data_IF_680230362442
#
_entry.id   IF_680230362442
#
_cell.length_a   1.000
_cell.length_b   1.000
_cell.length_c   1.000
_cell.angle_alpha   90.00
_cell.angle_beta   90.00
_cell.angle_gamma   90.00
#
_symmetry.space_group_name_H-M   'P 1'
#
loop_
_entity.id
_entity.type
_entity.pdbx_description
1 polymer ?
#
# COMPACT_ATOMS: atom_id res chain seq x y z
N UNK A 1 20.02 17.27 2.29
CA UNK A 1 18.82 16.00 1.92
C UNK A 1 19.06 14.58 2.07
N UNK A 2 17.89 13.93 2.22
CA UNK A 2 17.96 12.74 2.20
C UNK A 2 17.53 11.93 0.59
N UNK A 3 17.79 11.33 0.10
CA UNK A 3 17.55 10.05 -1.10
C UNK A 3 17.07 8.96 -0.52
N UNK A 4 16.48 8.33 -0.65
CA UNK A 4 16.02 6.84 -0.70
C UNK A 4 15.68 6.41 -2.13
N UNK A 5 15.98 4.91 -2.07
CA UNK A 5 15.44 4.38 -3.42
C UNK A 5 15.17 3.15 -3.72
N UNK A 6 14.20 2.94 -4.23
CA UNK A 6 13.38 0.97 -4.08
C UNK A 6 14.82 0.14 -3.51
N UNK A 7 15.68 0.16 -4.31
CA UNK A 7 17.47 -0.86 -3.76
C UNK A 7 17.97 -0.10 -2.42
N UNK A 8 17.92 0.90 -2.02
CA UNK A 8 18.39 1.23 -1.26
C UNK A 8 17.11 1.27 0.07
N UNK A 9 15.80 1.50 -0.31
CA UNK A 9 15.40 1.83 1.30
C UNK A 9 15.42 0.32 1.82
N UNK A 10 15.23 0.32 2.99
CA UNK A 10 14.60 -0.83 4.29
C UNK A 10 13.45 -1.68 3.46
N UNK A 11 13.67 -3.31 3.66
CA UNK A 11 12.21 -4.08 3.58
C UNK A 11 11.85 -3.96 4.22
N UNK A 12 10.51 -4.25 4.43
CA UNK A 12 9.72 -4.60 5.29
C UNK A 12 9.77 -5.87 5.63
N UNK A 13 9.56 -6.46 6.65
CA UNK A 13 9.68 -7.83 6.85
C UNK A 13 8.70 -8.63 6.81
N UNK A 14 7.98 -9.10 5.47
CA UNK A 14 6.98 -10.01 5.22
C UNK A 14 7.27 -10.24 3.71
N UNK A 15 6.12 -11.35 3.25
CA UNK A 15 6.00 -11.90 2.33
C UNK A 15 5.41 -11.29 0.53
N UNK A 16 5.49 -9.85 0.96
CA UNK A 16 5.54 -9.37 -0.33
C UNK A 16 6.91 -7.99 -0.49
N UNK A 17 7.00 -7.34 -1.49
CA UNK A 17 8.07 -6.46 -1.43
C UNK A 17 7.32 -4.82 -1.56
N UNK A 18 7.51 -5.14 0.29
CA UNK A 18 7.77 -3.67 0.91
C UNK A 18 8.45 -3.15 0.75
N UNK A 19 9.27 -1.70 0.87
CA UNK A 19 10.26 -0.70 1.05
C UNK A 19 9.64 0.49 1.62
N UNK A 20 10.60 0.68 2.62
CA UNK A 20 10.09 1.95 3.65
C UNK A 20 10.79 2.99 3.11
N UNK A 21 9.99 3.99 2.32
CA UNK A 21 10.45 4.90 1.86
C UNK A 21 11.13 6.45 2.47
N UNK A 22 9.76 6.52 3.66
CA UNK A 22 10.09 7.59 4.28
C UNK A 22 9.46 6.92 5.44
N UNK A 23 9.74 7.28 6.77
CA UNK A 23 9.70 7.11 8.31
C UNK A 23 9.66 8.40 9.15
N UNK A 24 8.71 8.65 9.91
CA UNK A 24 8.99 10.01 10.83
C UNK A 24 7.69 9.54 11.82
N UNK A 25 7.95 10.25 13.02
CA UNK A 25 6.62 9.64 14.44
C UNK A 25 5.54 9.92 13.44
N UNK A 26 5.20 10.82 12.56
CA UNK A 26 3.98 11.62 12.15
C UNK A 26 3.49 10.69 10.83
N UNK A 27 3.99 10.14 9.96
CA UNK A 27 3.87 9.35 8.63
C UNK A 27 4.81 8.37 8.19
N UNK A 28 4.69 7.48 7.64
CA UNK A 28 5.13 6.55 7.06
C UNK A 28 4.93 6.26 6.22
N UNK A 29 5.35 6.26 4.70
CA UNK A 29 5.44 6.16 3.41
C UNK A 29 6.22 4.43 3.32
N UNK A 30 5.09 3.61 2.59
CA UNK A 30 5.70 2.30 1.75
C UNK A 30 5.42 1.83 0.65
N UNK A 31 6.23 2.17 0.13
CA UNK A 31 6.22 1.45 -1.50
C UNK A 31 5.94 -0.09 -1.22
N UNK A 32 5.10 -0.85 -2.19
CA UNK A 32 4.70 -1.97 -2.04
C UNK A 32 4.20 -2.28 -3.32
N UNK A 33 4.53 -3.04 -4.16
CA UNK A 33 5.14 -3.89 -5.26
C UNK A 33 4.06 -5.68 -5.06
N UNK A 34 3.14 -5.81 -5.82
CA UNK A 34 2.84 -7.32 -5.13
C UNK A 34 2.81 -7.55 -7.37
N UNK A 35 2.92 -8.90 -7.55
CA UNK A 35 3.07 -9.41 -8.95
C UNK A 35 1.56 -10.04 -9.05
N UNK A 36 1.55 -10.45 -10.11
CA UNK A 36 -0.05 -10.81 -10.40
C UNK A 36 -0.47 -12.03 -9.51
N UNK A 37 -1.61 -11.78 -9.04
CA UNK A 37 -2.01 -12.89 -8.27
C UNK A 37 -1.45 -12.84 -6.86
N UNK A 38 -1.29 -11.92 -6.26
CA UNK A 38 -0.54 -11.67 -4.60
C UNK A 38 -1.50 -10.96 -4.32
N UNK A 39 -1.94 -11.25 -3.06
CA UNK A 39 -2.96 -10.41 -2.16
C UNK A 39 -2.13 -10.03 -0.91
N UNK A 40 -2.47 -8.74 -0.52
CA UNK A 40 -1.89 -7.99 0.93
C UNK A 40 -3.66 -8.52 1.25
N UNK A 41 -3.16 -9.60 2.52
CA UNK A 41 -4.23 -9.39 3.31
C UNK A 41 -5.13 -8.57 4.17
N UNK A 42 -6.72 -9.00 4.14
CA UNK A 42 -7.15 -7.74 5.21
C UNK A 42 -6.45 -7.77 6.46
N UNK A 43 -6.34 -6.65 6.98
CA UNK A 43 -5.73 -6.64 8.00
C UNK A 43 -6.43 -4.82 8.63
N UNK A 44 -5.96 -4.25 9.90
CA UNK A 44 -6.84 -3.13 10.53
C UNK A 44 -5.32 -2.41 10.78
N UNK A 45 -5.61 -0.92 10.67
CA UNK A 45 -4.22 -0.20 11.69
C UNK A 45 -5.19 1.06 12.58
N UNK A 46 -4.40 1.09 13.97
CA UNK A 46 -4.90 2.10 14.38
C UNK A 46 -4.90 3.83 14.11
N UNK A 47 -4.47 3.90 12.45
CA UNK A 47 -4.06 5.28 11.98
C UNK A 47 -4.98 5.32 10.90
N UNK A 48 -5.00 6.24 10.33
CA UNK A 48 -5.44 6.39 8.84
C UNK A 48 -4.88 6.02 8.14
N UNK A 49 -5.17 5.86 6.48
CA UNK A 49 -4.34 5.03 5.60
C UNK A 49 -4.28 5.57 4.13
N UNK A 50 -3.28 6.40 3.17
CA UNK A 50 -3.81 6.39 1.84
C UNK A 50 -2.70 5.47 1.40
N UNK A 51 -3.51 4.97 0.15
CA UNK A 51 -3.25 3.70 -0.79
C UNK A 51 -3.01 4.71 -2.43
N UNK A 52 -1.92 4.73 -2.74
CA UNK A 52 -2.11 5.74 -4.09
C UNK A 52 -1.60 4.72 -5.26
N UNK A 53 -2.43 4.50 -6.20
CA UNK A 53 -2.29 3.84 -6.90
C UNK A 53 -0.59 3.78 -7.95
N UNK A 54 0.04 3.74 -8.54
CA UNK A 54 1.28 4.12 -9.09
C UNK A 54 1.57 3.50 -10.80
N UNK A 55 1.31 2.13 -10.58
CA UNK A 55 1.49 1.44 -11.61
C UNK A 55 0.56 0.55 -11.52
N UNK A 56 -0.49 -0.37 -12.54
CA UNK A 56 -1.16 -1.92 -12.55
C UNK A 56 -2.26 -1.73 -11.75
N UNK A 57 -3.11 -2.49 -11.81
CA UNK A 57 -4.60 -2.48 -11.52
C UNK A 57 -4.57 -3.62 -10.66
N UNK A 58 -5.91 -3.60 -9.53
CA UNK A 58 -6.08 -3.95 -8.87
C UNK A 58 -7.40 -4.25 -7.82
N UNK A 59 -7.86 -4.53 -6.80
CA UNK A 59 -8.91 -4.14 -6.10
C UNK A 59 -8.36 -4.14 -4.57
N UNK A 60 -9.17 -3.02 -4.35
CA UNK A 60 -8.91 -2.53 -2.29
C UNK A 60 -10.15 -3.37 -1.78
N UNK A 61 -10.37 -4.00 -0.80
CA UNK A 61 -11.39 -4.14 -0.33
C UNK A 61 -11.59 -4.01 1.41
N UNK A 62 -12.51 -4.04 1.84
CA UNK A 62 -12.88 -4.11 2.98
C UNK A 62 -13.56 -5.13 3.52
N UNK A 63 -14.04 -4.97 4.26
CA UNK A 63 -15.53 -5.74 5.21
C UNK A 63 -16.70 -5.49 4.05
N UNK A 64 -16.90 -4.32 4.29
CA UNK A 64 -18.59 -4.22 3.87
C UNK A 64 -17.93 -3.70 2.37
N UNK A 65 -16.98 -3.70 1.49
CA UNK A 65 -17.02 -3.06 0.14
C UNK A 65 -16.21 -3.35 -0.55
N UNK A 66 -15.53 -3.28 -1.90
CA UNK A 66 -14.49 -3.35 -2.75
C UNK A 66 -14.58 -2.65 -3.71
N UNK A 67 -13.53 -1.61 -4.04
CA UNK A 67 -13.26 -0.99 -5.16
C UNK A 67 -12.33 -1.55 -6.57
N UNK A 68 -12.51 -1.39 -7.21
CA UNK A 68 -11.42 -1.58 -8.71
C UNK A 68 -10.26 -0.19 -8.68
N UNK A 69 -8.93 -0.17 -8.15
CA UNK A 69 -8.32 0.76 -8.78
C UNK A 69 -7.20 0.66 -9.72
N UNK A 70 -6.81 2.03 -10.12
CA UNK A 70 -6.21 2.03 -11.49
C UNK A 70 -4.91 3.41 -11.49
N UNK A 71 -3.74 3.41 -12.04
CA UNK A 71 -3.40 4.34 -11.59
C UNK A 71 -3.73 5.58 -11.41
N UNK A 72 -2.67 6.33 -10.19
CA UNK A 72 -3.37 7.75 -10.02
C UNK A 72 -4.90 8.13 -9.03
N UNK A 73 -5.24 7.07 -8.70
CA UNK A 73 -6.20 7.10 -7.64
C UNK A 73 -5.64 7.20 -6.46
N UNK A 74 -5.86 7.60 -5.42
CA UNK A 74 -5.60 7.52 -4.24
C UNK A 74 -7.30 7.03 -3.42
N UNK A 75 -6.81 6.13 -2.80
CA UNK A 75 -8.15 5.25 -1.90
C UNK A 75 -7.77 5.77 -0.33
N UNK A 76 -8.90 6.37 0.40
CA UNK A 76 -8.57 6.76 1.91
C UNK A 76 -9.15 5.67 2.52
N UNK A 77 -8.36 5.64 3.30
CA UNK A 77 -8.97 4.49 4.60
C UNK A 77 -8.81 4.84 6.16
N UNK A 78 -10.02 5.08 7.19
CA UNK A 78 -10.11 5.38 8.31
C UNK A 78 -9.23 4.17 9.16
N UNK A 79 -8.87 4.54 9.66
CA UNK A 79 -8.29 3.96 11.04
C UNK A 79 -9.15 3.03 11.64
N UNK A 80 -9.24 1.56 12.02
CA UNK A 80 -9.99 0.61 12.77
C UNK A 80 -10.54 0.03 11.36
N UNK A 81 -10.71 0.10 10.04
CA UNK A 81 -10.95 -0.47 8.93
C UNK A 81 -10.09 -1.48 8.36
N UNK A 82 -10.97 -3.08 8.71
CA UNK A 82 -9.95 -3.70 7.87
C UNK A 82 -10.20 -4.06 6.45
N UNK A 83 -9.08 -3.92 5.90
CA UNK A 83 -8.99 -3.89 4.54
C UNK A 83 -7.47 -4.19 3.97
N UNK A 84 -7.79 -5.06 2.33
CA UNK A 84 -6.61 -5.82 1.81
C UNK A 84 -6.49 -4.96 0.27
N UNK A 85 -5.55 -5.67 -0.46
CA UNK A 85 -5.31 -5.26 -1.87
C UNK A 85 -4.68 -6.60 -2.70
N UNK A 86 -5.54 -7.01 -3.38
CA UNK A 86 -4.98 -8.19 -4.57
C UNK A 86 -5.09 -7.22 -6.00
N UNK A 87 -3.67 -7.63 -6.84
CA UNK A 87 -3.36 -7.59 -7.61
C UNK A 87 -4.31 -8.76 -8.87
N UNK A 88 -5.47 -7.75 -9.18
CA UNK A 88 -6.24 -8.68 -10.52
C UNK A 88 -5.66 -8.25 -11.73
N UNK A 89 -4.55 -7.72 -12.07
CA UNK A 89 -4.21 -7.39 -13.79
C UNK A 89 -3.02 -8.20 -13.87
N UNK A 90 -2.09 -7.89 -15.14
CA UNK A 90 -1.70 -9.40 -15.49
C UNK A 90 0.05 -8.26 -15.37
N UNK A 91 -0.12 -7.58 -15.06
CA UNK A 91 1.54 -6.76 -14.78
C UNK A 91 1.48 -6.62 -13.12
N UNK A 92 2.52 -5.58 -12.83
CA UNK A 92 2.53 -5.10 -11.99
C UNK A 92 1.83 -4.54 -11.14
N UNK A 93 1.76 -4.54 -9.70
CA UNK A 93 0.74 -3.36 -9.16
C UNK A 93 1.23 -2.75 -7.89
N UNK A 94 2.08 -1.60 -8.13
CA UNK A 94 2.80 -0.83 -7.14
C UNK A 94 2.20 0.51 -6.76
N UNK A 95 1.99 0.79 -5.38
CA UNK A 95 1.26 1.96 -4.63
C UNK A 95 1.99 2.44 -3.68
N UNK A 96 1.44 3.12 -3.36
CA UNK A 96 2.21 4.13 -2.34
C UNK A 96 1.27 3.77 -1.09
N UNK A 97 1.70 3.28 0.56
CA UNK A 97 1.06 2.83 1.44
C UNK A 97 1.56 4.44 2.23
N UNK A 98 0.37 4.85 2.42
CA UNK A 98 0.73 6.44 3.30
C UNK A 98 0.37 6.17 4.48
N UNK A 99 1.19 6.17 5.89
CA UNK A 99 0.19 5.87 7.39
C UNK A 99 0.58 7.36 8.02
N UNK A 100 -0.63 7.80 8.17
CA UNK A 100 -0.86 8.94 9.04
C UNK A 100 -0.99 8.70 10.34
N UNK A 101 0.05 8.60 11.22
CA UNK A 101 0.88 8.09 12.47
C UNK A 101 0.38 9.06 13.62
N UNK A 102 0.24 10.80 13.52
CA UNK A 102 -0.24 11.10 13.97
C UNK A 102 -0.71 12.75 14.18
#
# INVERSE_FOLDING_TARGET
MNIKTLSTAEKVPFNLDGRKMYTSKKVEIIHLSLMPGEVLEKHTNPFDVAIYVLEGYGIVETDDQSASVEPDMCVEIESGINRGLKNTGTGLLRVLVVKILS
#
